data_IF_795586257564
#
_entry.id   IF_795586257564
#
_cell.length_a   1.000
_cell.length_b   1.000
_cell.length_c   1.000
_cell.angle_alpha   90.00
_cell.angle_beta   90.00
_cell.angle_gamma   90.00
#
_symmetry.space_group_name_H-M   'P 1'
#
loop_
_entity.id
_entity.type
_entity.pdbx_description
1 polymer ?
#
# COMPACT_ATOMS: atom_id res chain seq x y z
N UNK A 1 17.92 2.92 0.40
CA UNK A 1 17.75 3.59 1.19
C UNK A 1 16.22 2.70 1.70
N UNK A 2 15.75 2.96 3.07
CA UNK A 2 14.37 2.47 3.84
C UNK A 2 13.83 4.01 4.07
N UNK A 3 12.58 4.07 3.46
CA UNK A 3 11.47 5.10 3.46
C UNK A 3 10.08 4.77 3.64
N UNK A 4 9.18 5.68 4.46
CA UNK A 4 7.50 5.36 4.93
C UNK A 4 6.82 6.13 3.65
N UNK A 5 5.95 5.83 3.62
CA UNK A 5 4.87 6.79 3.29
C UNK A 5 3.54 6.44 3.79
N UNK A 6 2.39 6.99 4.24
CA UNK A 6 1.11 7.20 3.99
C UNK A 6 0.40 8.64 4.00
N UNK A 7 -0.80 8.05 3.41
CA UNK A 7 -1.63 9.10 3.99
C UNK A 7 -2.49 9.51 5.57
N UNK A 8 -2.20 10.37 5.96
CA UNK A 8 -2.19 10.53 8.02
C UNK A 8 -3.58 11.86 7.08
N UNK A 9 -5.25 11.73 8.25
CA UNK A 9 -5.92 12.46 8.39
C UNK A 9 -5.52 13.44 9.56
N UNK A 10 -6.02 14.81 9.50
CA UNK A 10 -5.46 15.51 10.67
C UNK A 10 -5.91 15.06 11.66
N UNK A 11 -6.57 14.07 12.71
CA UNK A 11 -6.57 13.37 13.28
C UNK A 11 -5.56 12.68 13.82
N UNK A 12 -4.55 12.25 12.60
CA UNK A 12 -3.54 11.01 13.31
C UNK A 12 -4.45 9.98 12.35
N UNK A 13 -5.47 9.54 12.13
CA UNK A 13 -5.99 8.56 11.38
C UNK A 13 -5.25 7.77 9.85
N UNK A 14 -5.13 6.61 10.26
CA UNK A 14 -4.41 5.82 9.03
C UNK A 14 -5.54 5.19 8.30
N UNK A 15 -6.42 4.87 8.34
CA UNK A 15 -7.40 3.88 8.37
C UNK A 15 -8.63 3.34 9.61
N UNK A 16 -10.14 2.83 8.87
CA UNK A 16 -10.73 2.52 9.88
C UNK A 16 -11.08 1.24 9.14
N UNK A 17 -11.31 0.23 10.26
CA UNK A 17 -11.93 -1.07 10.02
C UNK A 17 -11.40 -2.14 8.97
N UNK A 18 -9.93 -1.78 8.72
CA UNK A 18 -9.23 -2.39 7.46
C UNK A 18 -9.72 -1.60 6.21
N UNK A 19 -10.29 -0.66 5.60
CA UNK A 19 -10.55 0.33 5.02
C UNK A 19 -9.54 1.63 4.83
N UNK A 20 -9.50 2.58 4.39
CA UNK A 20 -9.43 4.32 3.99
C UNK A 20 -10.49 4.67 4.19
N UNK A 21 -11.30 5.43 5.19
CA UNK A 21 -12.25 6.18 5.68
C UNK A 21 -12.91 7.32 4.49
N UNK A 22 -11.61 7.47 3.49
CA UNK A 22 -12.04 8.40 2.27
C UNK A 22 -11.69 7.86 0.96
N UNK A 23 -12.23 8.26 0.19
CA UNK A 23 -12.08 8.50 -1.71
C UNK A 23 -11.30 9.52 -2.29
N UNK A 24 -10.16 9.33 -2.60
CA UNK A 24 -9.52 10.75 -3.12
C UNK A 24 -8.64 9.54 -3.66
N UNK A 25 -9.15 9.97 -5.09
CA UNK A 25 -8.31 9.18 -6.43
C UNK A 25 -6.72 10.36 -6.66
N UNK A 26 -6.56 10.69 -6.05
CA UNK A 26 -5.35 11.90 -6.54
C UNK A 26 -4.36 11.64 -5.75
N UNK A 27 -4.78 11.18 -4.15
CA UNK A 27 -3.74 10.44 -3.22
C UNK A 27 -3.46 9.56 -3.54
N UNK A 28 -4.49 8.56 -4.05
CA UNK A 28 -4.30 6.88 -4.57
C UNK A 28 -2.98 6.85 -5.82
N UNK A 29 -3.48 7.93 -7.12
CA UNK A 29 -2.27 7.88 -7.97
C UNK A 29 -1.06 8.79 -7.60
N UNK A 30 -1.27 9.47 -6.25
CA UNK A 30 0.59 10.09 -6.00
C UNK A 30 1.48 8.60 -5.06
N UNK A 31 0.42 8.70 -4.42
CA UNK A 31 0.57 6.77 -4.01
C UNK A 31 1.67 5.62 -4.93
N UNK A 32 0.71 5.79 -5.96
CA UNK A 32 1.21 4.55 -7.26
C UNK A 32 2.60 5.72 -8.24
N UNK A 33 2.46 6.96 -8.19
CA UNK A 33 3.88 7.30 -8.33
C UNK A 33 4.80 7.23 -7.69
N UNK A 34 4.59 7.61 -6.65
CA UNK A 34 5.92 7.41 -5.20
C UNK A 34 6.54 6.12 -5.23
N UNK A 35 5.92 5.38 -5.25
CA UNK A 35 6.02 3.63 -4.95
C UNK A 35 6.40 2.99 -5.91
N UNK A 36 6.48 3.77 -7.34
CA UNK A 36 6.94 3.22 -8.67
C UNK A 36 8.45 2.73 -9.14
N UNK A 37 8.27 1.65 -9.24
CA UNK A 37 9.95 1.07 -8.94
C UNK A 37 10.52 0.52 -7.87
N UNK A 38 10.02 1.03 -6.67
CA UNK A 38 10.41 0.18 -5.19
C UNK A 38 9.68 -0.75 -4.88
N UNK A 39 10.78 -1.89 -4.08
CA UNK A 39 10.30 -2.91 -3.29
C UNK A 39 9.29 -1.91 -1.83
N UNK A 40 7.79 -2.54 -2.28
CA UNK A 40 6.93 -2.50 -1.09
C UNK A 40 6.70 -3.63 -0.30
N UNK A 41 7.15 -2.98 1.35
CA UNK A 41 6.52 -3.51 2.38
C UNK A 41 5.82 -3.13 3.15
N UNK A 42 4.58 -3.94 2.89
CA UNK A 42 3.28 -4.01 3.30
C UNK A 42 2.23 -4.81 4.53
N UNK A 43 1.55 -4.51 5.11
CA UNK A 43 1.24 -5.33 6.20
C UNK A 43 -0.22 -6.36 5.40
N UNK A 44 -0.28 -7.72 6.24
CA UNK A 44 -0.95 -8.46 5.63
C UNK A 44 -2.52 -7.71 5.31
N UNK A 45 -2.84 -7.11 6.74
CA UNK A 45 -4.34 -6.67 6.22
C UNK A 45 -4.40 -5.36 5.13
N UNK A 46 -3.23 -4.88 5.38
CA UNK A 46 -3.26 -3.92 3.88
C UNK A 46 -3.14 -4.41 2.61
N UNK A 47 -2.39 -5.35 2.73
CA UNK A 47 -2.10 -6.15 1.56
C UNK A 47 -3.91 -6.55 0.75
N UNK A 48 -4.40 -7.55 2.07
CA UNK A 48 -5.97 -8.07 2.04
C UNK A 48 -6.81 -6.61 1.31
N UNK A 49 -6.92 -5.61 2.04
CA UNK A 49 -7.87 -4.25 1.60
C UNK A 49 -7.20 -3.42 0.68
N UNK A 50 -6.20 -3.62 -0.05
CA UNK A 50 -5.59 -2.51 -1.33
C UNK A 50 -6.65 -2.73 -2.39
N UNK A 51 -7.24 -1.63 -2.89
CA UNK A 51 -8.04 -1.57 -4.04
C UNK A 51 -6.76 -1.57 -5.25
N UNK A 52 -5.48 -1.05 -4.62
CA UNK A 52 -4.20 -1.14 -5.96
C UNK A 52 -3.71 -2.57 -5.99
N UNK A 53 -3.27 -2.71 -7.73
CA UNK A 53 -2.13 -3.91 -7.83
C UNK A 53 -1.33 -3.56 -7.28
N UNK A 54 -1.11 -4.00 -6.02
CA UNK A 54 0.18 -4.59 -5.83
C UNK A 54 1.18 -5.45 -6.65
N UNK A 55 1.73 -4.95 -7.47
CA UNK A 55 2.44 -5.87 -8.37
C UNK A 55 3.48 -6.27 -7.35
N UNK A 56 3.72 -7.36 -6.37
CA UNK A 56 4.73 -8.01 -5.29
C UNK A 56 5.71 -8.60 -6.78
N UNK A 57 6.38 -7.80 -7.06
CA UNK A 57 7.45 -7.71 -7.17
C UNK A 57 8.49 -9.35 -6.95
N UNK A 58 7.78 -10.01 -7.83
CA UNK A 58 7.78 -11.62 -7.56
C UNK A 58 8.42 -12.03 -6.24
N UNK A 59 7.67 -12.09 -5.40
CA UNK A 59 7.75 -13.16 -3.98
C UNK A 59 7.98 -14.25 -4.86
N UNK A 60 9.53 -14.63 -5.10
CA UNK A 60 9.95 -16.06 -5.53
C UNK A 60 9.10 -16.65 -4.86
N UNK A 61 8.02 -17.39 -5.67
CA UNK A 61 7.50 -18.51 -5.49
C UNK A 61 8.06 -19.64 -4.77
N UNK A 62 8.09 -19.94 -3.95
CA UNK A 62 8.57 -21.26 -3.43
C UNK A 62 8.17 -22.11 -4.36
N UNK A 63 8.84 -22.91 -5.09
CA UNK A 63 8.68 -23.70 -6.01
C UNK A 63 8.66 -24.77 -5.06
N UNK A 64 7.07 -25.28 -5.58
CA UNK A 64 6.64 -26.49 -5.19
C UNK A 64 7.52 -27.69 -5.30
N UNK A 65 8.13 -28.22 -4.20
CA UNK A 65 8.18 -29.75 -4.45
C UNK A 65 7.19 -30.20 -3.59
#
# INVERSE_FOLDING_TARGET
MIAAIGAVASNGMLGLDGWLPWDIPEELAYFEETVAGAALVIGRLTYESARVKVVVASVMQPTAE
#
